data_IF_430295615915
#
_entry.id   IF_430295615915
#
_cell.length_a   1.000
_cell.length_b   1.000
_cell.length_c   1.000
_cell.angle_alpha   90.00
_cell.angle_beta   90.00
_cell.angle_gamma   90.00
#
_symmetry.space_group_name_H-M   'P 1'
#
loop_
_entity.id
_entity.type
_entity.pdbx_description
1 polymer ?
#
# COMPACT_ATOMS: atom_id res chain seq x y z
N UNK A 1 19.77 2.71 -13.68
CA UNK A 1 19.28 2.66 -11.97
C UNK A 1 18.14 1.81 -12.10
N UNK A 2 17.06 2.22 -11.85
CA UNK A 2 15.83 1.40 -11.58
C UNK A 2 15.60 -0.09 -12.38
N UNK A 3 16.49 0.05 -13.33
CA UNK A 3 16.03 -1.23 -14.15
C UNK A 3 17.09 -2.29 -13.38
N UNK A 4 17.94 -2.12 -12.70
CA UNK A 4 18.84 -2.89 -11.91
C UNK A 4 18.15 -2.93 -10.48
N UNK A 5 17.32 -2.15 -10.00
CA UNK A 5 16.45 -2.47 -9.15
C UNK A 5 15.38 -3.28 -9.20
N UNK A 6 14.97 -3.21 -10.51
CA UNK A 6 14.08 -4.12 -11.00
C UNK A 6 14.45 -5.48 -11.01
N UNK A 7 15.16 -6.03 -11.40
CA UNK A 7 15.93 -7.20 -12.09
C UNK A 7 16.29 -7.96 -10.49
N UNK A 8 17.00 -6.95 -9.41
CA UNK A 8 16.52 -7.64 -8.10
C UNK A 8 15.63 -8.06 -7.22
N UNK A 9 14.34 -7.10 -7.38
CA UNK A 9 13.26 -7.52 -6.75
C UNK A 9 12.41 -8.98 -7.52
N UNK A 10 12.56 -8.76 -9.09
CA UNK A 10 12.72 -9.97 -9.92
C UNK A 10 13.14 -11.10 -9.11
N UNK A 11 14.29 -11.28 -8.98
CA UNK A 11 15.28 -12.54 -9.00
C UNK A 11 14.59 -12.94 -7.25
N UNK A 12 14.10 -11.69 -5.98
CA UNK A 12 13.53 -12.03 -4.89
C UNK A 12 12.00 -12.94 -5.01
N UNK A 13 11.05 -12.63 -6.02
CA UNK A 13 10.31 -12.55 -5.93
C UNK A 13 9.80 -14.34 -7.02
N UNK A 14 10.89 -14.40 -8.14
CA UNK A 14 10.54 -15.74 -8.40
C UNK A 14 11.67 -16.92 -7.89
N UNK A 15 11.99 -16.59 -7.02
CA UNK A 15 13.22 -17.57 -6.49
C UNK A 15 12.36 -19.01 -5.93
N UNK A 16 12.73 -19.78 -6.13
CA UNK A 16 13.05 -21.07 -5.42
C UNK A 16 13.24 -21.06 -4.36
N UNK A 17 12.85 -20.81 -3.13
CA UNK A 17 13.21 -21.17 -1.75
C UNK A 17 12.61 -22.21 -0.93
N UNK A 18 11.98 -23.38 -1.83
CA UNK A 18 11.24 -24.47 -1.38
C UNK A 18 12.46 -25.23 0.01
N UNK A 19 13.73 -24.95 0.29
CA UNK A 19 14.55 -25.51 1.04
C UNK A 19 14.27 -24.70 2.74
N UNK A 20 13.20 -23.57 2.60
CA UNK A 20 13.00 -22.99 3.57
C UNK A 20 11.70 -23.34 4.68
N UNK A 21 10.73 -24.33 3.48
CA UNK A 21 9.44 -24.77 3.59
C UNK A 21 9.23 -25.05 5.06
N UNK A 22 10.05 -26.31 5.80
CA UNK A 22 10.31 -27.00 6.84
C UNK A 22 10.89 -26.02 8.10
N UNK A 23 11.66 -25.07 8.16
CA UNK A 23 12.51 -24.05 8.82
C UNK A 23 11.01 -23.41 9.65
N UNK A 24 11.71 -23.86 11.29
CA UNK A 24 10.78 -22.83 12.10
C UNK A 24 12.47 -21.72 12.01
N UNK A 25 11.69 -20.51 11.81
CA UNK A 25 12.63 -19.31 11.35
C UNK A 25 12.26 -18.49 10.73
N UNK A 26 13.46 -17.29 11.07
CA UNK A 26 12.93 -16.43 9.96
C UNK A 26 12.82 -16.23 8.88
N UNK A 27 13.75 -17.16 7.89
CA UNK A 27 13.57 -17.06 6.12
C UNK A 27 12.62 -17.99 6.42
N UNK A 28 11.83 -17.46 5.23
CA UNK A 28 10.54 -18.22 4.73
C UNK A 28 10.28 -18.71 3.27
N UNK A 29 10.03 -19.49 3.02
CA UNK A 29 9.96 -19.85 1.37
C UNK A 29 8.94 -19.28 0.20
N UNK A 30 8.73 -18.21 0.85
CA UNK A 30 7.90 -17.10 0.21
C UNK A 30 8.18 -15.51 -0.21
N UNK A 31 8.24 -14.83 -1.21
CA UNK A 31 8.77 -13.63 -1.81
C UNK A 31 8.75 -12.63 -0.32
N UNK A 32 9.33 -13.32 1.28
CA UNK A 32 9.62 -12.21 2.20
C UNK A 32 10.25 -11.06 2.41
N UNK A 33 9.92 -9.86 2.74
CA UNK A 33 10.75 -8.99 2.48
C UNK A 33 11.57 -8.53 3.46
N UNK A 34 12.33 -9.67 3.90
CA UNK A 34 13.52 -9.18 4.43
C UNK A 34 14.18 -10.36 3.74
N UNK A 35 14.14 -10.90 2.64
CA UNK A 35 14.98 -10.77 1.55
C UNK A 35 15.49 -9.94 0.55
N UNK A 36 14.29 -8.73 0.90
CA UNK A 36 14.88 -7.63 0.04
C UNK A 36 15.82 -6.53 1.00
N UNK A 37 15.44 -7.20 2.34
CA UNK A 37 16.33 -6.60 3.49
C UNK A 37 18.04 -6.81 3.26
N UNK A 38 18.03 -7.77 3.13
CA UNK A 38 19.21 -9.13 2.97
C UNK A 38 19.90 -8.54 1.35
N UNK A 39 18.91 -9.08 0.85
CA UNK A 39 19.80 -8.85 -0.96
C UNK A 39 20.25 -8.11 -1.43
N UNK A 40 18.87 -7.06 -1.21
CA UNK A 40 18.76 -5.31 -2.13
C UNK A 40 19.58 -4.57 -1.20
N UNK A 41 19.24 -4.88 0.58
CA UNK A 41 19.95 -3.74 1.18
C UNK A 41 21.17 -3.71 1.80
N UNK A 42 21.18 -4.91 1.46
CA UNK A 42 22.18 -6.13 2.22
C UNK A 42 22.76 -5.66 3.82
N UNK A 43 21.89 -5.53 4.76
CA UNK A 43 21.77 -5.79 6.14
C UNK A 43 21.01 -7.21 6.17
N UNK A 44 21.08 -6.96 7.94
CA UNK A 44 20.99 -8.34 8.24
C UNK A 44 19.61 -8.01 8.97
N UNK A 45 18.09 -8.44 9.03
CA UNK A 45 17.08 -8.01 9.11
C UNK A 45 16.80 -8.15 11.13
N UNK A 46 17.68 -9.03 11.44
CA UNK A 46 17.74 -9.48 13.10
C UNK A 46 18.67 -8.78 13.56
N UNK A 47 19.85 -8.09 12.86
CA UNK A 47 21.04 -7.79 13.73
C UNK A 47 21.06 -6.44 13.72
N UNK A 48 20.16 -5.61 12.63
CA UNK A 48 20.04 -3.95 12.41
C UNK A 48 18.53 -3.82 12.77
N UNK A 49 17.77 -4.48 13.44
CA UNK A 49 16.31 -5.04 14.19
C UNK A 49 15.78 -3.95 12.99
N UNK A 50 15.18 -4.36 11.70
CA UNK A 50 14.42 -3.79 10.72
C UNK A 50 13.56 -5.00 10.59
N UNK A 51 12.03 -4.01 10.94
CA UNK A 51 10.57 -4.47 10.68
C UNK A 51 10.23 -4.62 9.11
N UNK A 52 10.65 -5.81 9.18
CA UNK A 52 10.30 -6.25 7.82
C UNK A 52 8.89 -7.42 7.33
N UNK A 53 8.27 -7.57 8.05
CA UNK A 53 7.19 -8.28 8.41
C UNK A 53 6.14 -8.44 7.09
N UNK A 54 6.41 -8.83 6.07
CA UNK A 54 5.25 -9.47 4.72
C UNK A 54 6.08 -9.87 3.73
N UNK A 55 5.26 -10.41 2.36
CA UNK A 55 5.33 -10.90 1.41
C UNK A 55 5.61 -10.08 0.25
N UNK A 56 6.17 -10.25 -0.99
CA UNK A 56 5.82 -9.02 -2.06
C UNK A 56 4.98 -10.44 -2.92
N UNK A 57 3.36 -9.61 -3.06
CA UNK A 57 2.34 -10.62 -3.66
C UNK A 57 2.26 -10.35 -4.86
N UNK A 58 2.66 -9.54 -5.15
CA UNK A 58 2.87 -9.10 -7.06
C UNK A 58 4.28 -8.20 -7.08
N UNK A 59 4.63 -8.26 -8.53
CA UNK A 59 5.64 -7.62 -9.19
C UNK A 59 5.38 -7.01 -10.52
N UNK A 60 5.38 -5.92 -11.20
CA UNK A 60 5.22 -5.71 -12.65
C UNK A 60 5.92 -6.49 -13.46
N UNK A 61 5.52 -6.80 -14.65
CA UNK A 61 6.54 -7.49 -15.78
C UNK A 61 7.58 -7.04 -15.96
N UNK A 62 7.54 -5.76 -16.19
CA UNK A 62 8.70 -4.52 -16.73
C UNK A 62 8.51 -3.46 -16.38
N UNK A 63 9.53 -2.45 -16.26
CA UNK A 63 10.06 -1.00 -15.75
C UNK A 63 9.46 -0.17 -17.02
N UNK A 64 8.33 0.25 -16.49
CA UNK A 64 7.77 1.93 -17.48
C UNK A 64 8.53 2.87 -17.64
N UNK A 65 8.62 3.32 -18.45
CA UNK A 65 9.12 4.64 -18.95
C UNK A 65 8.14 5.47 -19.44
N UNK A 66 8.29 7.01 -18.52
CA UNK A 66 7.56 7.69 -19.01
C UNK A 66 8.11 9.02 -19.82
N UNK A 67 7.61 9.53 -20.45
CA UNK A 67 7.80 11.40 -21.53
C UNK A 67 8.60 12.29 -20.96
N UNK A 68 8.70 12.46 -19.71
CA UNK A 68 9.50 13.23 -18.91
C UNK A 68 10.77 12.93 -18.66
N UNK A 69 11.54 11.94 -18.69
CA UNK A 69 12.41 11.59 -18.09
C UNK A 69 12.35 10.52 -16.76
N UNK A 70 11.12 10.38 -16.74
CA UNK A 70 11.14 9.32 -15.41
C UNK A 70 10.77 7.72 -16.33
N UNK A 71 11.14 6.97 -14.61
CA UNK A 71 10.77 5.42 -14.86
C UNK A 71 10.33 4.85 -13.49
N UNK A 72 9.14 3.78 -13.52
CA UNK A 72 8.84 3.15 -12.24
C UNK A 72 8.56 1.64 -12.35
N UNK A 73 8.25 0.81 -11.25
CA UNK A 73 7.79 -0.45 -11.70
C UNK A 73 7.19 -0.22 -10.10
N UNK A 74 6.26 -1.55 -10.28
CA UNK A 74 5.20 -1.06 -8.85
C UNK A 74 5.49 -2.61 -8.77
N UNK A 75 5.21 -3.08 -7.02
CA UNK A 75 5.28 -4.32 -6.45
C UNK A 75 4.08 -3.71 -5.44
N UNK A 76 3.77 -4.78 -5.09
CA UNK A 76 2.07 -4.86 -4.04
C UNK A 76 3.17 -6.03 -2.79
N UNK A 77 2.51 -5.53 -1.86
CA UNK A 77 3.30 -6.39 -0.37
C UNK A 77 1.86 -6.90 0.39
N UNK A 78 1.56 -7.61 1.22
CA UNK A 78 1.30 -8.47 1.93
C UNK A 78 1.59 -8.20 3.55
N UNK A 79 1.51 -6.80 4.57
CA UNK A 79 2.32 -7.18 5.23
C UNK A 79 1.78 -7.13 6.92
N UNK A 80 2.43 -7.48 7.67
CA UNK A 80 1.91 -7.33 9.03
C UNK A 80 0.95 -6.55 9.82
N UNK A 81 0.37 -5.68 9.96
CA UNK A 81 -0.58 -4.70 10.51
C UNK A 81 -0.12 -3.10 10.46
N UNK A 82 1.05 -3.12 9.65
CA UNK A 82 1.36 -1.94 8.99
C UNK A 82 2.42 -1.84 7.93
N UNK A 83 2.24 -0.73 7.06
CA UNK A 83 3.30 -0.76 6.07
C UNK A 83 4.89 -0.57 6.21
N UNK A 84 5.61 -1.35 5.53
CA UNK A 84 7.26 -1.68 6.10
C UNK A 84 7.64 -0.27 5.68
N UNK A 85 6.99 1.08 6.08
CA UNK A 85 7.54 2.16 5.84
C UNK A 85 9.36 2.43 5.93
N UNK A 86 10.00 1.90 7.26
CA UNK A 86 12.03 1.89 7.26
C UNK A 86 12.17 0.91 6.18
N UNK A 87 11.40 -0.25 5.57
CA UNK A 87 12.30 -0.85 4.83
C UNK A 87 12.01 0.09 3.00
N UNK A 88 11.12 0.80 3.24
CA UNK A 88 10.95 1.83 2.01
C UNK A 88 11.62 2.83 1.76
N UNK A 89 12.23 3.58 3.18
CA UNK A 89 12.75 4.57 3.22
C UNK A 89 14.64 3.86 3.29
N UNK A 90 14.46 3.05 3.68
CA UNK A 90 16.20 2.72 3.29
C UNK A 90 16.45 2.34 1.70
N UNK A 91 15.46 1.72 0.71
CA UNK A 91 15.38 1.75 -0.54
C UNK A 91 15.61 2.98 -1.36
N UNK A 92 15.18 4.14 -0.44
CA UNK A 92 14.72 5.48 -1.59
C UNK A 92 16.31 5.73 -0.99
N UNK A 93 16.63 5.92 0.01
CA UNK A 93 18.29 6.16 0.80
C UNK A 93 19.49 6.01 -0.66
N UNK A 94 19.48 4.18 -0.39
CA UNK A 94 20.52 3.46 -1.06
C UNK A 94 20.06 3.83 -2.57
N UNK A 95 19.51 3.72 -3.37
CA UNK A 95 19.46 4.21 -4.70
C UNK A 95 19.03 5.33 -5.16
N UNK A 96 18.51 6.20 -4.78
CA UNK A 96 18.80 7.89 -4.66
C UNK A 96 17.36 7.96 -5.11
N UNK A 97 16.00 6.87 -5.12
CA UNK A 97 14.53 6.81 -5.76
C UNK A 97 13.98 7.71 -4.70
N UNK A 98 12.51 7.89 -5.28
CA UNK A 98 11.60 8.34 -4.74
C UNK A 98 10.79 7.13 -4.61
N UNK A 99 9.80 6.34 -3.74
CA UNK A 99 8.80 5.16 -3.45
C UNK A 99 7.87 6.22 -2.80
N UNK A 100 6.83 5.67 -3.95
CA UNK A 100 5.56 6.04 -3.33
C UNK A 100 4.46 4.51 -3.41
N UNK A 101 3.53 4.86 -2.02
CA UNK A 101 2.97 3.90 -1.79
C UNK A 101 1.57 4.04 -1.37
N UNK A 102 0.81 3.53 -1.45
CA UNK A 102 -0.73 3.03 -0.64
C UNK A 102 -0.55 2.10 0.04
N UNK A 103 -1.23 2.15 1.51
CA UNK A 103 -1.55 0.90 2.12
C UNK A 103 -2.94 0.68 2.90
N UNK A 104 -3.53 -0.08 2.65
CA UNK A 104 -4.94 -0.76 3.30
C UNK A 104 -4.89 -1.55 4.39
N UNK A 105 -5.44 -1.18 5.52
CA UNK A 105 -5.91 -2.52 6.68
C UNK A 105 -6.86 -1.99 7.56
N UNK A 106 -8.06 -2.40 6.97
CA UNK A 106 -9.26 -2.61 7.65
C UNK A 106 -9.69 -3.02 8.53
N UNK A 107 -9.23 -4.11 9.26
CA UNK A 107 -8.91 -4.12 10.79
C UNK A 107 -8.06 -3.30 11.83
N UNK A 108 -7.18 -2.66 11.29
CA UNK A 108 -6.71 -1.65 11.93
C UNK A 108 -6.94 -0.20 11.58
N UNK A 109 -7.73 0.17 10.46
CA UNK A 109 -8.07 1.57 10.50
C UNK A 109 -7.06 1.90 9.62
N UNK A 110 -6.27 1.10 9.01
CA UNK A 110 -4.66 1.98 8.15
C UNK A 110 -5.32 2.22 6.84
N UNK A 111 -5.70 3.78 6.67
CA UNK A 111 -5.88 4.13 5.44
C UNK A 111 -4.46 5.35 4.88
N UNK A 112 -3.84 5.09 4.60
CA UNK A 112 -1.81 5.77 4.35
C UNK A 112 -1.76 5.94 3.30
N UNK A 113 -0.89 6.55 2.81
CA UNK A 113 -0.38 7.11 1.15
C UNK A 113 0.98 8.18 1.50
N UNK A 114 1.43 8.65 0.74
CA UNK A 114 2.13 9.66 0.44
C UNK A 114 2.77 9.86 -0.63
N UNK A 115 1.74 10.15 -2.06
CA UNK A 115 1.63 10.70 -3.15
C UNK A 115 0.70 11.90 -3.12
N UNK A 116 0.53 12.68 -2.39
CA UNK A 116 -0.16 14.10 -1.83
C UNK A 116 -0.33 14.68 -3.14
N UNK A 117 0.47 14.91 -4.27
CA UNK A 117 0.37 15.15 -5.32
C UNK A 117 -0.62 14.15 -6.55
N UNK A 118 -0.62 12.77 -6.72
CA UNK A 118 -1.44 12.51 -7.18
C UNK A 118 -0.58 11.67 -8.24
N UNK A 119 -0.06 11.84 -8.39
CA UNK A 119 0.94 11.43 -9.77
C UNK A 119 1.33 10.22 -10.13
N UNK A 120 0.45 9.09 -9.23
CA UNK A 120 0.88 7.18 -8.85
C UNK A 120 -0.54 7.01 -8.59
N UNK A 121 -1.13 7.65 -7.32
CA UNK A 121 -2.02 7.13 -6.39
C UNK A 121 -2.98 8.29 -6.44
N UNK A 122 -4.34 8.94 -7.18
CA UNK A 122 -5.36 9.95 -7.02
C UNK A 122 -6.47 9.34 -6.21
N UNK A 123 -6.30 8.44 -5.76
CA UNK A 123 -7.77 8.02 -4.58
C UNK A 123 -7.16 8.76 -3.40
N UNK A 124 -8.39 9.45 -2.68
CA UNK A 124 -8.21 10.70 -1.36
C UNK A 124 -9.36 10.04 -0.29
N UNK A 125 -10.62 8.84 -0.86
CA UNK A 125 -11.47 8.63 -0.11
C UNK A 125 -12.16 6.96 -0.32
N UNK A 126 -12.53 6.17 0.73
CA UNK A 126 -12.51 4.70 0.30
C UNK A 126 -14.08 4.40 1.18
N UNK A 127 -14.83 4.13 -0.05
CA UNK A 127 -16.26 3.34 0.21
C UNK A 127 -15.75 2.02 0.26
N UNK A 128 -16.34 1.28 1.73
CA UNK A 128 -16.24 -0.32 1.95
C UNK A 128 -17.85 -0.45 2.07
N UNK A 129 -18.58 -0.96 0.83
CA UNK A 129 -19.74 -1.51 0.59
C UNK A 129 -19.82 -3.02 0.93
N UNK A 130 -19.88 -3.61 2.22
CA UNK A 130 -20.15 -5.08 2.31
C UNK A 130 -20.88 -6.21 1.68
N UNK A 131 -21.69 -5.91 1.30
CA UNK A 131 -22.37 -6.00 0.21
C UNK A 131 -21.93 -6.34 -1.36
N UNK A 132 -20.94 -5.32 -1.66
CA UNK A 132 -20.83 -5.31 -3.30
C UNK A 132 -18.70 -5.44 -2.82
N UNK A 133 -18.36 -4.43 -3.40
CA UNK A 133 -16.91 -3.84 -3.61
C UNK A 133 -16.79 -2.48 -2.96
N UNK A 134 -15.23 -2.34 -2.37
CA UNK A 134 -14.55 -1.37 -2.47
C UNK A 134 -14.72 -0.40 -3.53
N UNK A 135 -15.43 1.07 -3.37
CA UNK A 135 -15.08 1.77 -4.47
C UNK A 135 -13.87 2.69 -4.11
N UNK A 136 -13.28 3.73 -4.80
CA UNK A 136 -12.16 4.64 -4.38
C UNK A 136 -12.45 5.69 -5.32
N UNK A 137 -12.13 7.27 -4.80
CA UNK A 137 -12.55 8.26 -5.30
C UNK A 137 -11.19 9.25 -4.70
N UNK A 138 -11.16 10.48 -5.57
CA UNK A 138 -9.99 11.00 -5.97
C UNK A 138 -10.67 12.27 -5.61
N UNK A 139 -12.24 12.36 -5.44
CA UNK A 139 -12.80 13.90 -4.86
C UNK A 139 -13.82 13.46 -3.87
N UNK A 140 -13.70 14.83 -3.04
CA UNK A 140 -15.05 14.42 -2.11
C UNK A 140 -16.09 14.84 -2.57
N UNK A 141 -16.62 14.94 -3.85
CA UNK A 141 -17.78 15.46 -4.42
C UNK A 141 -18.05 14.57 -5.23
N UNK A 142 -17.70 13.59 -5.69
CA UNK A 142 -17.68 12.00 -5.60
C UNK A 142 -18.22 11.54 -5.02
N UNK A 143 -17.38 11.13 -3.88
CA UNK A 143 -17.94 10.53 -2.45
C UNK A 143 -19.28 10.73 -1.93
N UNK A 144 -19.59 12.07 -2.06
CA UNK A 144 -20.51 12.69 -1.52
C UNK A 144 -21.77 12.48 -2.32
N UNK A 145 -21.75 12.24 -3.97
CA UNK A 145 -22.73 11.92 -4.85
C UNK A 145 -23.14 10.33 -4.67
N UNK A 146 -22.12 9.72 -4.39
CA UNK A 146 -22.94 8.43 -4.12
C UNK A 146 -23.11 7.78 -2.71
N UNK A 147 -23.04 8.86 -1.45
CA UNK A 147 -23.87 9.20 -0.67
C UNK A 147 -25.21 9.42 -0.88
N UNK A 148 -25.11 10.79 -1.80
CA UNK A 148 -26.54 11.05 -1.76
C UNK A 148 -27.98 9.88 -2.70
N UNK A 149 -26.99 8.94 -3.60
CA UNK A 149 -27.66 8.46 -4.17
C UNK A 149 -28.12 7.45 -3.21
N UNK A 150 -27.21 6.71 -2.28
CA UNK A 150 -27.67 5.81 -1.51
C UNK A 150 -28.63 6.35 -0.11
N UNK A 151 -28.69 7.31 0.41
CA UNK A 151 -29.59 7.78 1.21
C UNK A 151 -30.60 8.88 0.96
N UNK A 152 -30.18 9.89 0.05
CA UNK A 152 -31.06 10.78 -0.08
C UNK A 152 -30.59 12.51 -0.01
N UNK A 153 -29.49 12.27 1.18
CA UNK A 153 -28.77 13.16 1.63
C UNK A 153 -27.33 13.63 1.42
N UNK A 154 -27.03 14.70 0.57
CA UNK A 154 -26.25 14.94 0.27
C UNK A 154 -24.92 15.19 1.53
N UNK A 155 -23.92 14.81 1.82
CA UNK A 155 -23.17 15.29 2.57
C UNK A 155 -22.39 16.39 2.14
N UNK A 156 -21.75 17.38 2.51
CA UNK A 156 -20.76 18.75 2.57
C UNK A 156 -19.70 18.90 3.28
N UNK A 157 -19.14 18.15 3.99
CA UNK A 157 -17.70 17.48 4.53
C UNK A 157 -17.84 15.88 4.96
N UNK A 158 -16.44 15.16 5.23
CA UNK A 158 -16.29 14.20 5.21
C UNK A 158 -17.25 13.74 6.81
N UNK A 159 -16.64 14.54 7.84
CA UNK A 159 -17.14 14.24 9.17
C UNK A 159 -18.69 14.28 9.33
N UNK A 160 -19.28 14.40 8.41
CA UNK A 160 -20.90 14.13 8.86
C UNK A 160 -20.91 13.02 8.39
N UNK A 161 -20.37 12.18 6.98
CA UNK A 161 -21.11 11.10 6.38
C UNK A 161 -21.39 9.74 7.56
N UNK A 162 -20.55 9.68 8.75
CA UNK A 162 -20.95 8.72 9.61
C UNK A 162 -22.22 9.33 9.92
N UNK A 163 -22.47 10.40 10.32
CA UNK A 163 -23.67 10.72 10.87
C UNK A 163 -25.11 10.34 10.13
N UNK A 164 -24.86 10.79 8.68
CA UNK A 164 -25.81 10.02 7.26
C UNK A 164 -25.66 8.50 7.31
N UNK A 165 -24.67 7.87 7.44
CA UNK A 165 -24.84 6.50 7.57
C UNK A 165 -25.79 5.82 8.91
N UNK A 166 -25.56 6.28 9.85
CA UNK A 166 -26.35 5.85 10.94
C UNK A 166 -27.71 6.40 11.06
N UNK A 167 -28.11 7.23 10.57
CA UNK A 167 -29.50 7.76 10.32
C UNK A 167 -30.07 7.18 9.18
N UNK A 168 -29.47 6.18 8.86
CA UNK A 168 -30.37 5.92 7.22
C UNK A 168 -29.83 3.83 7.76
N UNK A 169 -29.32 3.85 9.15
CA UNK A 169 -28.99 2.39 9.39
C UNK A 169 -28.22 1.22 8.13
N UNK A 170 -26.98 2.10 8.34
CA UNK A 170 -26.15 1.77 7.15
C UNK A 170 -24.78 1.23 7.65
N UNK A 171 -25.01 1.38 9.22
CA UNK A 171 -23.44 1.10 9.73
C UNK A 171 -23.24 -0.48 9.74
N UNK A 172 -24.00 -1.18 9.45
CA UNK A 172 -23.62 -2.55 9.11
C UNK A 172 -22.65 -2.75 7.32
N UNK A 173 -22.84 -2.16 6.53
CA UNK A 173 -22.58 -1.85 5.28
C UNK A 173 -22.13 -1.50 5.09
N UNK A 174 -22.01 -0.18 4.84
CA UNK A 174 -21.25 1.23 4.38
C UNK A 174 -20.20 1.67 4.99
N UNK A 175 -18.84 1.14 4.71
CA UNK A 175 -18.16 2.34 5.87
C UNK A 175 -17.53 3.21 4.66
N UNK A 176 -16.62 4.38 5.89
CA UNK A 176 -16.34 5.28 4.44
C UNK A 176 -14.94 5.49 5.22
N UNK A 177 -13.87 6.14 5.00
CA UNK A 177 -12.58 6.39 4.70
C UNK A 177 -11.79 7.19 4.27
N UNK A 178 -11.07 7.98 5.01
CA UNK A 178 -10.38 9.30 4.21
C UNK A 178 -8.66 8.73 4.23
N UNK A 179 -7.89 8.73 3.00
CA UNK A 179 -6.87 8.31 3.07
C UNK A 179 -5.59 9.24 3.61
N UNK A 180 -5.02 8.77 4.63
CA UNK A 180 -4.45 9.86 5.39
C UNK A 180 -2.94 10.16 4.30
N UNK A 181 -2.62 11.32 3.60
CA UNK A 181 -1.52 11.35 3.19
C UNK A 181 0.10 11.95 3.76
N UNK A 182 0.28 11.44 4.21
CA UNK A 182 2.11 11.14 5.39
C UNK A 182 3.24 11.34 4.91
N UNK A 183 4.21 11.82 5.32
CA UNK A 183 5.60 11.76 4.61
C UNK A 183 6.10 10.35 5.09
N UNK A 184 6.90 9.79 3.96
CA UNK A 184 7.50 8.56 4.34
C UNK A 184 8.49 9.11 5.93
N UNK A 185 8.19 8.33 6.78
CA UNK A 185 8.87 8.22 7.59
C UNK A 185 9.52 7.45 8.83
N UNK A 186 10.87 7.40 9.05
CA UNK A 186 11.28 6.24 10.22
C UNK A 186 10.54 6.04 11.30
#
# INVERSE_FOLDING_TARGET
MINQLFSKFEKIFHADRSEHADRKGTYLAMPWLGYVVKEILELDPEKDDIYCRGIISYIDEKVTNCDDDTAFFQIQTETAWAPMNGVFKLIEEKFGIEVFYIAEELAMGIFEGNDTEGRFFTDRYILDDTELDMDYFDSFDDLASVINDLTGEKPNTFDIIQGIISKHELDERIMVYEIEYVSLSD
#
